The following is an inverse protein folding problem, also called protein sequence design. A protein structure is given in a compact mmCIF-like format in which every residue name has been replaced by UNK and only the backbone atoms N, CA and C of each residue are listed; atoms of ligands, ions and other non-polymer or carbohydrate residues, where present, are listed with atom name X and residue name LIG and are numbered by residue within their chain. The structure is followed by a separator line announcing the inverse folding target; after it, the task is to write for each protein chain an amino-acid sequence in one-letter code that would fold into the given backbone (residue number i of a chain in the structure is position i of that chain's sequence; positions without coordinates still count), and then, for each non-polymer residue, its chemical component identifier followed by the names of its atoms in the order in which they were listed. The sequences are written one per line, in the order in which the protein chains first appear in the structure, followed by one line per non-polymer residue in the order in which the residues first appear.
data_IF_176291750772
#
_entry.id   IF_176291750772
#
_cell.length_a   1.000
_cell.length_b   1.000
_cell.length_c   1.000
_cell.angle_alpha   90.00
_cell.angle_beta   90.00
_cell.angle_gamma   90.00
#
_symmetry.space_group_name_H-M   'P 1'
#
loop_
_entity.id
_entity.type
_entity.pdbx_description
1 polymer ?
#
# COMPACT_ATOMS: atom_id res chain seq x y z
N UNK A 1 2.50 -13.81 0.33
CA UNK A 1 3.19 -14.40 0.12
C UNK A 1 4.04 -13.79 -1.24
N UNK A 2 5.13 -14.28 -1.46
CA UNK A 2 6.22 -13.35 -2.39
C UNK A 2 6.43 -13.88 -4.02
N UNK A 3 6.18 -13.33 -4.69
CA UNK A 3 5.52 -13.77 -6.44
C UNK A 3 7.05 -12.37 -6.93
N UNK A 4 7.16 -13.45 -7.75
CA UNK A 4 8.34 -12.38 -8.91
C UNK A 4 7.85 -12.11 -9.89
N UNK A 5 7.89 -10.54 -10.73
CA UNK A 5 7.21 -10.58 -11.68
C UNK A 5 8.25 -10.34 -12.88
N UNK A 6 8.43 -11.17 -14.30
CA UNK A 6 9.61 -10.85 -14.91
C UNK A 6 9.73 -9.53 -15.72
N UNK A 7 10.81 -8.58 -15.54
CA UNK A 7 10.87 -7.65 -15.98
C UNK A 7 10.24 -7.48 -17.63
N UNK A 8 9.42 -6.33 -17.58
CA UNK A 8 8.72 -6.23 -18.41
C UNK A 8 8.92 -5.66 -19.27
N UNK A 9 9.19 -6.60 -20.77
CA UNK A 9 9.88 -5.45 -22.41
C UNK A 9 8.11 -4.54 -22.59
N UNK A 10 8.86 -3.52 -22.37
CA UNK A 10 8.21 -2.16 -22.76
C UNK A 10 8.10 -2.32 -24.47
N UNK A 11 6.90 -2.14 -25.15
CA UNK A 11 7.99 -2.51 -27.16
C UNK A 11 8.34 -1.01 -27.01
N UNK A 12 9.48 -1.46 -27.27
CA UNK A 12 10.01 -0.20 -27.90
C UNK A 12 11.37 -0.39 -28.20
N UNK A 13 11.91 -0.73 -29.35
CA UNK A 13 13.27 -1.29 -30.33
C UNK A 13 14.03 -0.53 -29.92
N UNK A 14 15.13 -0.99 -28.84
CA UNK A 14 16.03 -0.24 -28.39
C UNK A 14 17.07 -1.01 -27.06
N UNK A 15 18.04 -1.59 -27.61
CA UNK A 15 18.63 -2.41 -26.35
C UNK A 15 19.01 -2.13 -25.35
N UNK A 16 18.73 -3.25 -24.53
CA UNK A 16 18.83 -2.42 -22.39
C UNK A 16 18.51 -3.78 -21.89
N UNK A 17 19.67 -4.22 -21.14
CA UNK A 17 19.99 -5.16 -20.87
C UNK A 17 18.65 -5.56 -19.49
N UNK A 18 17.75 -6.91 -19.23
CA UNK A 18 17.21 -7.33 -18.68
C UNK A 18 17.11 -6.79 -17.11
N UNK A 19 16.28 -6.02 -16.90
CA UNK A 19 16.70 -5.50 -15.63
C UNK A 19 16.70 -6.71 -14.26
N UNK A 20 16.94 -6.82 -13.10
CA UNK A 20 16.43 -7.19 -12.24
C UNK A 20 14.80 -8.10 -12.36
N UNK A 21 14.64 -8.67 -12.14
CA UNK A 21 13.25 -9.09 -11.78
C UNK A 21 12.33 -8.72 -10.63
N UNK A 22 11.44 -8.12 -10.79
CA UNK A 22 11.07 -7.43 -9.51
C UNK A 22 10.45 -8.49 -8.18
N UNK A 23 10.44 -7.91 -7.45
CA UNK A 23 9.83 -8.92 -6.68
C UNK A 23 8.63 -8.04 -5.44
N UNK A 24 7.50 -8.96 -5.26
CA UNK A 24 6.27 -8.79 -4.31
C UNK A 24 5.73 -9.36 -3.72
N UNK A 25 5.72 -8.61 -2.29
CA UNK A 25 4.72 -9.36 -1.21
C UNK A 25 3.24 -8.63 -1.32
N UNK A 26 2.52 -9.92 -1.96
CA UNK A 26 1.21 -10.03 -1.73
C UNK A 26 0.90 -10.42 -0.02
N UNK A 27 -0.29 -9.43 -0.05
CA UNK A 27 -1.51 -9.68 0.99
C UNK A 27 -2.57 -9.17 0.66
N UNK A 28 -3.34 -10.12 1.33
CA UNK A 28 -4.80 -10.36 1.06
C UNK A 28 -5.26 -10.75 2.08
N UNK A 29 -7.31 -9.88 1.79
CA UNK A 29 -8.22 -10.42 3.02
C UNK A 29 -9.24 -10.39 2.85
N UNK A 30 -10.47 -11.02 3.26
CA UNK A 30 -12.19 -10.89 3.08
C UNK A 30 -12.46 -9.96 4.11
N UNK A 31 -13.14 -9.18 3.66
CA UNK A 31 -13.90 -7.74 4.56
C UNK A 31 -14.43 -8.73 5.37
N UNK A 32 -14.54 -8.04 7.05
CA UNK A 32 -15.18 -8.70 7.64
C UNK A 32 -16.37 -7.31 7.98
N UNK A 33 -15.98 -6.40 7.72
CA UNK A 33 -17.10 -5.06 7.77
C UNK A 33 -18.91 -5.26 7.40
N UNK A 34 -19.68 -5.15 8.25
CA UNK A 34 -20.62 -5.57 7.55
C UNK A 34 -21.74 -4.19 6.78
N UNK A 35 -21.01 -3.51 6.47
CA UNK A 35 -21.69 -2.57 5.52
C UNK A 35 -20.86 -2.90 3.73
N UNK A 36 -19.91 -3.67 3.98
CA UNK A 36 -18.97 -4.01 2.88
C UNK A 36 -20.31 -6.10 2.77
N UNK A 37 -20.07 -6.45 3.31
CA UNK A 37 -20.70 -7.72 3.68
C UNK A 37 -22.51 -7.60 3.26
N UNK A 38 -22.88 -6.72 3.71
CA UNK A 38 -24.42 -6.60 3.39
C UNK A 38 -24.80 -6.24 1.81
N UNK A 39 -23.98 -5.43 0.65
CA UNK A 39 -23.71 -5.53 -0.46
C UNK A 39 -22.90 -6.52 -1.56
N UNK A 40 -22.25 -7.43 -0.96
CA UNK A 40 -21.87 -8.76 -1.39
C UNK A 40 -22.79 -9.26 -1.98
N UNK A 41 -24.35 -9.64 -2.10
CA UNK A 41 -25.45 -10.64 -2.99
C UNK A 41 -25.85 -9.21 -2.99
N UNK A 42 -25.80 -8.57 -3.12
CA UNK A 42 -26.51 -7.52 -3.76
C UNK A 42 -25.81 -6.92 -5.18
N UNK A 43 -24.53 -7.05 -5.07
CA UNK A 43 -23.06 -7.16 -6.43
C UNK A 43 -22.35 -8.35 -7.01
N UNK A 44 -23.30 -9.25 -6.22
CA UNK A 44 -23.02 -10.68 -6.78
C UNK A 44 -21.14 -10.43 -7.22
N UNK A 45 -20.54 -9.77 -5.57
CA UNK A 45 -19.32 -9.78 -5.27
C UNK A 45 -18.24 -10.60 -4.16
N UNK A 46 -17.02 -10.99 -4.37
CA UNK A 46 -16.45 -11.06 -3.67
C UNK A 46 -15.76 -10.26 -2.64
N UNK A 47 -15.79 -10.00 -1.03
CA UNK A 47 -15.75 -8.89 -0.75
C UNK A 47 -14.32 -8.93 -0.24
N UNK A 48 -13.16 -9.52 -1.58
CA UNK A 48 -11.75 -9.77 -0.99
C UNK A 48 -10.48 -8.69 -1.94
N UNK A 49 -9.90 -7.63 -1.20
CA UNK A 49 -8.84 -7.34 -1.37
C UNK A 49 -7.58 -8.01 -1.53
N UNK A 50 -6.78 -7.94 -2.62
CA UNK A 50 -5.03 -8.39 -2.13
C UNK A 50 -4.21 -6.89 -2.73
N UNK A 51 -3.29 -7.04 -2.06
CA UNK A 51 -2.67 -5.93 -2.59
C UNK A 51 -1.22 -6.51 -2.94
N UNK A 52 -0.06 -5.83 -3.74
CA UNK A 52 1.21 -6.10 -4.15
C UNK A 52 1.93 -5.34 -3.87
N UNK A 53 2.43 -4.97 -2.66
CA UNK A 53 4.12 -4.41 -2.25
C UNK A 53 5.25 -4.66 -2.89
N UNK A 54 6.10 -3.94 -3.47
CA UNK A 54 7.47 -3.83 -3.94
C UNK A 54 8.20 -3.94 -2.67
N UNK A 55 8.96 -5.20 -3.40
CA UNK A 55 10.16 -5.23 -1.97
C UNK A 55 11.85 -4.55 -2.42
N UNK A 56 11.71 -3.81 -3.24
CA UNK A 56 12.80 -3.01 -3.63
C UNK A 56 12.10 -2.31 -5.43
N UNK A 57 12.79 -0.82 -5.23
CA UNK A 57 12.77 -0.02 -6.35
C UNK A 57 11.12 0.44 -6.38
N UNK A 58 11.04 1.88 -6.84
CA UNK A 58 9.83 2.31 -6.94
C UNK A 58 8.80 1.68 -7.94
N UNK A 59 7.43 1.86 -7.73
CA UNK A 59 6.29 1.24 -8.38
C UNK A 59 5.32 2.46 -8.56
N UNK A 60 4.60 1.92 -9.82
CA UNK A 60 3.72 2.80 -9.94
C UNK A 60 2.70 2.18 -10.22
N UNK A 61 1.34 2.56 -8.68
CA UNK A 61 0.18 1.64 -8.50
C UNK A 61 -0.71 1.25 -10.09
N UNK A 62 -1.52 0.16 -9.65
CA UNK A 62 -2.18 -0.37 -11.08
C UNK A 62 -3.12 -0.57 -10.08
N UNK A 63 -4.40 -0.61 -10.93
CA UNK A 63 -5.75 -1.62 -9.81
C UNK A 63 -6.29 -2.79 -10.78
N UNK A 64 -6.22 -3.58 -10.14
CA UNK A 64 -6.95 -5.37 -11.21
C UNK A 64 -8.21 -4.99 -10.57
N UNK A 65 -8.71 -5.77 -11.83
CA UNK A 65 -10.01 -6.68 -11.20
C UNK A 65 -10.14 -7.95 -12.33
N UNK A 66 -9.10 -8.87 -11.60
CA UNK A 66 -8.44 -10.30 -12.25
C UNK A 66 -7.52 -9.98 -13.46
N UNK A 67 -7.70 -8.82 -14.10
CA UNK A 67 -6.81 -8.53 -15.31
C UNK A 67 -6.34 -6.59 -14.87
N UNK A 68 -4.97 -6.34 -14.88
CA UNK A 68 -4.81 -4.88 -14.86
C UNK A 68 -5.63 -3.73 -15.89
N UNK A 69 -6.05 -2.98 -15.23
CA UNK A 69 -6.85 -2.61 -15.72
C UNK A 69 -5.78 -0.81 -16.25
N UNK A 70 -6.13 0.01 -17.13
CA UNK A 70 -4.94 1.17 -17.55
C UNK A 70 -5.77 2.29 -16.40
N UNK A 71 -5.40 2.30 -15.14
CA UNK A 71 -6.17 3.00 -14.25
C UNK A 71 -4.56 3.24 -13.33
N UNK A 72 -3.95 4.29 -13.39
CA UNK A 72 -2.82 4.39 -12.15
C UNK A 72 -3.53 5.38 -10.96
N UNK A 73 -3.27 4.60 -10.15
CA UNK A 73 -3.63 5.25 -8.96
C UNK A 73 -2.52 6.01 -8.14
N UNK A 74 -1.32 6.14 -8.76
CA UNK A 74 0.29 6.58 -8.27
C UNK A 74 0.04 6.12 -6.54
N UNK A 75 -0.61 4.78 -5.90
CA UNK A 75 -0.32 4.76 -4.64
C UNK A 75 1.09 3.79 -5.20
N UNK A 76 2.07 3.20 -4.21
CA UNK A 76 3.34 2.48 -4.56
C UNK A 76 3.32 1.19 -4.58
N UNK A 77 1.88 0.86 -4.48
CA UNK A 77 1.34 -0.38 -4.47
C UNK A 77 -0.05 -0.71 -5.73
N UNK A 78 0.47 -2.05 -5.69
CA UNK A 78 -0.84 -2.51 -6.98
C UNK A 78 -1.94 -2.96 -6.14
N UNK A 79 -2.94 -2.63 -6.62
CA UNK A 79 -4.77 -2.77 -6.20
C UNK A 79 -5.05 -3.97 -6.44
N UNK A 80 -5.68 -4.90 -6.00
CA UNK A 80 -6.55 -6.24 -6.93
C UNK A 80 -7.67 -6.42 -5.83
N UNK A 81 -8.72 -6.56 -6.41
CA UNK A 81 -10.40 -6.73 -5.67
C UNK A 81 -11.48 -6.28 -6.98
N UNK A 82 -12.61 -7.53 -6.30
CA UNK A 82 -13.65 -7.38 -7.24
C UNK A 82 -14.25 -6.25 -7.75
N UNK A 83 -13.60 -4.82 -8.04
CA UNK A 83 -13.54 -3.56 -8.59
C UNK A 83 -14.94 -3.68 -9.30
N UNK A 84 -16.40 -2.77 -9.51
CA UNK A 84 -17.33 -2.57 -10.26
C UNK A 84 -17.18 -1.45 -11.52
N UNK A 85 -16.71 -1.81 -12.83
CA UNK A 85 -16.06 -1.05 -13.69
C UNK A 85 -17.23 -0.28 -14.51
N UNK A 86 -16.82 0.59 -14.86
CA UNK A 86 -17.26 1.41 -16.53
C UNK A 86 -17.61 -0.25 -17.53
N UNK A 87 -17.99 0.06 -18.69
CA UNK A 87 -18.38 -1.19 -19.41
C UNK A 87 -16.85 -0.57 -20.61
N UNK A 88 -16.17 0.12 -20.84
CA UNK A 88 -14.85 0.42 -21.21
C UNK A 88 -13.52 -0.01 -20.45
N UNK A 89 -14.09 -0.76 -19.50
CA UNK A 89 -12.92 -0.63 -18.37
C UNK A 89 -11.87 -0.07 -17.92
N UNK A 90 -11.79 1.50 -18.21
CA UNK A 90 -10.57 2.40 -18.31
C UNK A 90 -10.90 2.92 -17.01
N UNK A 91 -12.42 2.85 -16.14
CA UNK A 91 -12.62 3.86 -14.75
C UNK A 91 -13.79 2.23 -13.91
N UNK A 92 -13.49 3.07 -12.87
CA UNK A 92 -14.67 2.32 -11.62
C UNK A 92 -15.61 3.26 -11.56
N UNK A 93 -16.82 2.75 -11.10
CA UNK A 93 -18.13 3.08 -10.64
C UNK A 93 -17.32 3.98 -9.29
N UNK A 94 -17.89 5.47 -9.34
CA UNK A 94 -17.43 6.12 -8.20
C UNK A 94 -18.83 7.27 -7.76
N UNK A 95 -19.32 7.23 -6.32
CA UNK A 95 -20.40 8.30 -6.07
C UNK A 95 -20.30 9.22 -7.10
N UNK A 96 -21.66 9.73 -7.25
CA UNK A 96 -21.85 10.92 -7.95
C UNK A 96 -23.66 11.22 -7.06
N UNK A 97 -24.00 12.74 -7.49
CA UNK A 97 -25.04 13.16 -6.97
C UNK A 97 -26.25 12.50 -7.65
N UNK A 98 -25.90 12.05 -8.98
CA UNK A 98 -27.17 11.60 -10.11
C UNK A 98 -27.19 10.51 -10.09
N UNK A 99 -25.93 9.29 -9.64
CA UNK A 99 -25.91 8.18 -9.23
C UNK A 99 -27.66 7.21 -8.83
N UNK A 100 -28.19 6.54 -9.56
CA UNK A 100 -29.32 6.11 -8.77
C UNK A 100 -29.20 4.00 -9.13
N UNK A 101 -30.39 3.20 -8.41
CA UNK A 101 -30.47 1.75 -9.07
C UNK A 101 -28.81 1.25 -8.30
N UNK A 102 -28.49 0.58 -9.13
CA UNK A 102 -27.42 -0.34 -9.71
C UNK A 102 -26.25 0.35 -10.02
N UNK A 103 -25.95 1.49 -10.54
CA UNK A 103 -25.15 2.54 -10.82
C UNK A 103 -24.54 2.76 -8.88
N UNK A 104 -25.27 3.38 -8.46
CA UNK A 104 -25.35 4.06 -7.33
C UNK A 104 -24.76 2.81 -6.01
N UNK A 105 -25.00 1.66 -6.53
CA UNK A 105 -25.08 0.73 -5.52
C UNK A 105 -23.34 0.12 -5.69
N UNK A 106 -22.95 0.16 -7.35
CA UNK A 106 -21.74 0.14 -7.69
C UNK A 106 -20.80 0.44 -7.38
N UNK A 107 -21.18 1.78 -7.33
CA UNK A 107 -20.33 2.96 -6.88
C UNK A 107 -20.00 2.92 -5.36
N UNK A 108 -21.30 2.69 -4.03
CA UNK A 108 -21.23 2.08 -2.71
C UNK A 108 -20.26 1.23 -2.71
N UNK A 109 -20.27 -0.18 -3.23
CA UNK A 109 -19.70 -1.26 -2.97
C UNK A 109 -18.16 -0.86 -3.48
N UNK A 110 -17.71 0.02 -4.62
CA UNK A 110 -16.75 0.63 -4.75
C UNK A 110 -15.77 1.60 -3.54
N UNK A 111 -16.59 2.45 -2.92
CA UNK A 111 -16.31 3.31 -2.23
C UNK A 111 -15.85 2.61 -0.87
N UNK A 112 -17.04 1.40 -0.80
CA UNK A 112 -16.62 0.64 0.57
C UNK A 112 -14.80 -0.03 0.75
N UNK A 113 -14.53 -0.57 -0.34
CA UNK A 113 -13.88 -1.68 -0.99
C UNK A 113 -12.25 -0.31 -0.56
N UNK A 114 -12.24 0.85 -1.01
CA UNK A 114 -11.44 1.54 -1.14
C UNK A 114 -11.12 1.97 0.27
N UNK A 115 -12.32 2.52 0.91
CA UNK A 115 -12.21 3.33 2.21
C UNK A 115 -12.29 2.33 3.63
N UNK A 116 -12.75 1.40 3.21
CA UNK A 116 -12.76 0.76 4.47
C UNK A 116 -11.43 -0.88 4.67
N UNK A 117 -11.65 -1.55 3.00
CA UNK A 117 -11.05 -2.70 2.97
C UNK A 117 -9.44 -2.76 2.63
N UNK A 118 -9.30 -1.43 1.69
CA UNK A 118 -8.04 -1.48 1.09
C UNK A 118 -7.22 -0.66 2.43
N UNK A 119 -7.78 0.16 2.82
CA UNK A 119 -6.51 0.88 4.33
C UNK A 119 -6.56 -0.53 5.17
N UNK A 120 -7.01 -1.32 5.65
CA UNK A 120 -6.77 -2.41 6.21
C UNK A 120 -5.85 -3.42 5.74
N UNK A 121 -6.01 -4.02 4.89
CA UNK A 121 -5.16 -4.83 4.07
C UNK A 121 -3.63 -4.06 4.01
N UNK A 122 -3.73 -2.62 3.79
CA UNK A 122 -2.50 -1.89 3.42
C UNK A 122 -2.00 -1.70 4.79
N UNK A 123 -2.28 -1.76 5.56
CA UNK A 123 -1.87 -1.01 7.09
C UNK A 123 -0.85 -2.71 7.68
N UNK A 124 -1.77 -3.78 7.22
CA UNK A 124 -1.20 -4.90 7.84
C UNK A 124 -0.16 -5.03 6.86
N UNK A 125 -0.19 -5.47 5.49
CA UNK A 125 1.22 -5.00 4.67
C UNK A 125 2.55 -4.31 4.91
N UNK A 126 1.92 -3.46 5.23
CA UNK A 126 3.14 -2.46 5.87
C UNK A 126 3.96 -2.82 6.96
N UNK A 127 2.83 -3.18 8.32
CA UNK A 127 3.35 -4.15 9.78
C UNK A 127 3.92 -5.16 8.89
N UNK A 128 3.84 -6.24 8.33
CA UNK A 128 4.23 -7.45 7.99
C UNK A 128 5.91 -7.07 7.19
N UNK A 129 5.81 -5.69 6.31
CA UNK A 129 7.08 -5.88 5.80
C UNK A 129 7.87 -5.07 6.61
N UNK A 130 7.66 -4.53 8.01
CA UNK A 130 8.63 -3.89 8.72
C UNK A 130 9.00 -4.81 10.13
N UNK A 131 7.95 -6.13 10.13
CA UNK A 131 8.13 -7.03 11.06
C UNK A 131 9.32 -7.88 9.99
N UNK A 132 9.55 -7.70 8.96
CA UNK A 132 10.97 -8.82 8.10
C UNK A 132 11.83 -8.10 7.36
N UNK A 133 12.99 -8.28 8.44
CA UNK A 133 13.94 -7.21 8.57
C UNK A 133 14.43 -8.30 7.24
N UNK A 134 15.19 -7.67 6.35
CA UNK A 134 15.75 -7.78 4.99
C UNK A 134 14.99 -8.32 4.30
N UNK A 135 13.82 -7.89 4.20
CA UNK A 135 12.91 -8.78 2.83
C UNK A 135 12.93 -7.63 2.09
N UNK A 136 12.95 -6.43 2.09
CA UNK A 136 12.76 -5.48 1.65
C UNK A 136 13.98 -4.79 0.96
N UNK A 137 14.86 -4.63 -0.17
CA UNK A 137 16.43 -3.69 -0.50
C UNK A 137 16.51 -2.78 0.26
N UNK A 138 15.24 -1.62 0.88
CA UNK A 138 15.41 -0.57 1.07
C UNK A 138 14.62 -0.71 2.24
N UNK A 139 14.41 -1.50 3.25
CA UNK A 139 13.80 -1.51 4.35
C UNK A 139 12.13 -1.51 3.94
N UNK A 140 11.56 -1.44 2.77
CA UNK A 140 10.40 -1.36 2.43
C UNK A 140 9.69 0.49 2.96
N UNK A 141 10.65 1.24 2.49
CA UNK A 141 10.51 2.77 2.68
C UNK A 141 9.69 3.43 1.52
N UNK A 142 9.83 2.64 -0.06
CA UNK A 142 9.10 2.85 -1.11
C UNK A 142 7.85 2.61 -1.21
N UNK A 143 7.32 1.27 -0.23
CA UNK A 143 6.09 0.60 0.02
C UNK A 143 5.24 1.82 0.62
N UNK A 144 5.33 2.67 0.86
CA UNK A 144 4.68 3.99 2.17
C UNK A 144 4.12 5.03 1.37
N UNK A 145 2.75 5.36 1.14
CA UNK A 145 2.52 6.40 0.19
C UNK A 145 2.75 7.50 0.80
N UNK A 146 3.18 8.61 -0.84
CA UNK A 146 3.53 9.77 -0.19
C UNK A 146 2.22 10.60 -0.78
N UNK A 147 1.22 11.03 0.25
CA UNK A 147 0.05 11.93 -0.08
C UNK A 147 0.03 12.92 -1.43
N UNK A 148 1.48 13.45 -1.56
CA UNK A 148 0.96 14.30 -3.10
C UNK A 148 1.48 13.87 -3.69
N UNK A 149 1.19 12.55 -4.26
CA UNK A 149 1.93 11.63 -5.67
C UNK A 149 0.55 10.50 -5.58
N UNK A 150 -0.51 10.78 -4.83
CA UNK A 150 -1.60 9.48 -4.87
C UNK A 150 -2.73 10.54 -5.87
N UNK A 151 -2.83 9.94 -6.75
CA UNK A 151 -3.87 10.64 -7.66
C UNK A 151 -5.67 11.07 -6.93
N UNK A 152 -5.50 12.25 -7.27
CA UNK A 152 -7.06 12.74 -6.13
C UNK A 152 -7.86 11.82 -5.73
N UNK A 153 -8.69 11.31 -6.71
CA UNK A 153 -9.67 10.17 -6.60
C UNK A 153 -9.22 8.93 -5.90
N UNK A 154 -8.13 8.91 -5.41
CA UNK A 154 -7.87 7.76 -4.58
C UNK A 154 -7.30 8.31 -3.24
N UNK A 155 -7.01 9.38 -3.20
CA UNK A 155 -6.53 10.51 -1.71
C UNK A 155 -7.33 9.78 -0.52
N UNK A 156 -8.64 9.40 -0.72
CA UNK A 156 -9.88 8.59 0.27
C UNK A 156 -9.17 7.40 0.98
N UNK A 157 -8.61 7.07 0.23
CA UNK A 157 -7.47 5.99 1.26
C UNK A 157 -6.56 6.32 2.57
N UNK A 158 -6.27 7.19 1.86
CA UNK A 158 -4.84 7.54 2.86
C UNK A 158 -5.36 8.02 4.45
N UNK A 159 -6.49 8.15 4.08
CA UNK A 159 -6.95 9.04 6.27
C UNK A 159 -7.50 7.87 6.80
N UNK A 160 -7.68 6.66 6.77
CA UNK A 160 -8.22 5.55 6.85
C UNK A 160 -6.74 4.46 7.26
N UNK A 161 -6.24 4.60 6.15
CA UNK A 161 -4.72 3.49 6.66
C UNK A 161 -3.82 4.75 7.72
N UNK A 162 -3.63 6.20 8.06
CA UNK A 162 -2.87 6.75 8.79
C UNK A 162 -3.82 6.51 10.06
N UNK A 163 -4.93 6.35 9.89
CA UNK A 163 -5.47 5.91 11.31
C UNK A 163 -5.45 4.77 11.57
N UNK A 164 -5.13 3.59 11.25
CA UNK A 164 -4.74 2.71 11.37
C UNK A 164 -3.81 2.51 11.60
N UNK A 165 -2.40 2.63 10.88
CA UNK A 165 -0.84 2.59 11.43
C UNK A 165 -0.46 3.74 12.57
N UNK A 166 -1.41 4.38 12.97
CA UNK A 166 -1.09 5.52 14.01
C UNK A 166 -1.59 4.17 15.40
N UNK A 167 -2.53 3.28 15.30
CA UNK A 167 -2.83 2.73 16.17
C UNK A 167 -2.03 1.19 16.16
N UNK A 168 -1.02 1.30 15.23
CA UNK A 168 -0.52 0.11 14.69
C UNK A 168 0.97 -0.22 15.24
N UNK A 169 1.92 -1.33 15.78
CA UNK A 169 3.21 -1.57 15.83
C UNK A 169 3.77 -1.54 14.66
N UNK A 170 4.15 -0.43 13.54
CA UNK A 170 4.75 -0.43 12.20
C UNK A 170 6.06 0.16 12.13
N UNK A 171 6.52 0.77 13.03
CA UNK A 171 8.06 1.05 12.97
C UNK A 171 9.52 0.50 13.57
N UNK A 172 9.92 -0.59 12.42
CA UNK A 172 11.13 -0.98 13.36
C UNK A 172 12.22 -0.46 13.96
N UNK A 173 12.77 -0.74 15.07
CA UNK A 173 13.32 -0.31 16.02
C UNK A 173 14.78 -0.83 15.58
N UNK A 174 15.89 -0.68 16.57
CA UNK A 174 17.05 -1.07 16.05
C UNK A 174 17.39 -2.71 17.09
N UNK A 175 16.61 -2.66 17.20
CA UNK A 175 16.38 -4.27 18.81
C UNK A 175 15.65 -4.79 18.00
N UNK A 176 14.73 -4.74 16.93
CA UNK A 176 14.17 -5.88 16.27
C UNK A 176 12.89 -5.46 16.56
N UNK A 177 12.15 -4.78 17.85
CA UNK A 177 10.73 -4.63 18.04
C UNK A 177 10.17 -3.48 17.22
N UNK A 178 8.99 -3.53 16.87
CA UNK A 178 7.99 -2.64 16.47
C UNK A 178 7.64 -1.92 17.26
N UNK A 179 7.41 -0.96 17.14
CA UNK A 179 6.59 0.36 18.22
C UNK A 179 5.81 1.52 17.15
N UNK A 180 4.68 2.12 17.99
CA UNK A 180 3.91 2.70 17.65
C UNK A 180 4.42 4.10 16.73
N UNK A 181 3.60 4.94 16.12
CA UNK A 181 4.47 6.24 15.22
C UNK A 181 4.16 6.87 16.83
N UNK A 182 2.88 7.17 17.32
CA UNK A 182 3.14 7.50 18.73
C UNK A 182 4.32 7.70 19.58
N UNK A 183 5.36 6.37 19.80
CA UNK A 183 6.22 6.21 20.50
C UNK A 183 7.63 6.60 19.77
N UNK A 184 7.45 7.06 18.70
CA UNK A 184 8.61 7.31 17.87
C UNK A 184 8.80 8.52 17.53
N UNK A 185 10.19 9.27 17.51
CA UNK A 185 10.84 10.41 17.47
C UNK A 185 11.41 10.59 16.00
N UNK A 186 10.97 11.65 15.09
CA UNK A 186 11.22 11.54 13.71
C UNK A 186 12.35 12.30 13.85
N UNK A 187 13.98 12.12 14.03
CA UNK A 187 14.74 13.57 13.52
C UNK A 187 15.23 13.69 12.32
N UNK A 188 14.91 15.07 11.70
CA UNK A 188 15.25 15.22 10.81
C UNK A 188 16.49 15.74 10.49
N UNK A 189 17.71 14.74 9.87
CA UNK A 189 18.77 14.84 9.98
C UNK A 189 19.06 16.13 8.31
N UNK A 190 18.94 16.92 8.53
CA UNK A 190 19.23 17.66 7.30
C UNK A 190 20.37 18.33 7.03
N UNK A 191 21.36 18.04 7.67
CA UNK A 191 23.06 17.92 7.22
C UNK A 191 24.18 16.66 7.28
N UNK A 192 25.23 16.05 6.54
CA UNK A 192 25.62 15.42 6.80
C UNK A 192 26.52 15.13 8.21
N UNK A 193 27.03 16.18 8.34
CA UNK A 193 27.33 16.21 9.96
C UNK A 193 26.63 15.70 11.15
N UNK A 194 24.93 16.08 10.84
CA UNK A 194 24.28 15.59 11.42
C UNK A 194 23.37 13.85 11.87
N UNK A 195 24.09 13.68 10.41
CA UNK A 195 23.37 12.12 9.80
C UNK A 195 24.73 11.24 10.29
N UNK A 196 25.74 11.80 10.30
CA UNK A 196 27.20 11.02 10.69
C UNK A 196 26.95 10.94 12.44
N UNK A 197 26.60 12.00 13.19
CA UNK A 197 26.32 12.06 14.34
C UNK A 197 25.17 11.52 14.81
N UNK A 198 23.95 11.05 14.23
CA UNK A 198 22.66 10.13 14.41
C UNK A 198 23.64 8.81 14.30
N UNK A 199 24.08 8.04 13.23
CA UNK A 199 24.77 7.05 13.31
C UNK A 199 25.22 6.35 14.58
N UNK A 200 26.41 7.31 14.85
CA UNK A 200 26.77 6.81 16.55
C UNK A 200 26.06 6.96 17.34
N UNK A 201 25.14 8.32 17.51
CA UNK A 201 24.23 7.99 18.73
C UNK A 201 23.15 7.00 18.52
N UNK A 202 22.82 6.74 16.92
CA UNK A 202 21.75 5.52 17.30
C UNK A 202 22.85 4.05 17.66
N UNK A 203 24.02 3.95 17.20
CA UNK A 203 25.14 2.95 18.26
C UNK A 203 25.18 2.89 19.54
N UNK A 204 25.30 4.22 19.87
CA UNK A 204 25.49 4.21 21.27
C UNK A 204 24.44 3.69 22.17
N UNK A 205 23.22 4.90 21.83
CA UNK A 205 21.54 4.24 22.41
C UNK A 205 21.50 2.76 22.40
N UNK A 206 21.70 2.26 21.05
CA UNK A 206 21.60 0.86 21.06
C UNK A 206 22.21 -0.20 22.34
N UNK A 207 23.51 0.25 21.94
CA UNK A 207 24.75 -0.48 23.24
C UNK A 207 24.13 -0.12 24.66
N UNK A 208 23.23 0.62 25.23
CA UNK A 208 22.87 1.25 26.46
C UNK A 208 21.47 0.58 26.43
N UNK A 209 20.80 -0.21 25.88
CA UNK A 209 19.60 -0.79 25.66
C UNK A 209 18.44 -0.26 25.37
N UNK A 210 18.50 1.14 25.04
CA UNK A 210 17.67 2.03 24.01
C UNK A 210 16.51 1.66 23.21
N UNK A 211 15.46 1.34 23.04
CA UNK A 211 14.78 1.33 21.88
C UNK A 211 14.50 2.72 21.06
N UNK A 212 15.38 2.49 19.73
CA UNK A 212 15.91 3.43 18.97
C UNK A 212 14.99 3.27 17.64
N UNK A 213 14.33 4.31 17.07
CA UNK A 213 13.83 4.08 15.63
C UNK A 213 14.09 4.64 14.75
#
# INVERSE_FOLDING_TARGET
DIATEAPGGSGGAGGGGAGPARRWLRCGRFSEDPRVLALVNRCTSVPLVALALPLGGAAEGCMFASLPLPISTRLPVHVNACFRLHDNRRAIWRLTPDLDGEHRLWAEWNELLLTALVPQVYAEALRCLAATPGLAADGGHCAWPHGADVERQYAAILDPLVALLAEMPVLPTLGGDLVLPSEAVFFSTPTRALQACREQLLQLCAAAGWRVV
#
